data_IF_349366196922
#
_entry.id   IF_349366196922
#
_cell.length_a   1.000
_cell.length_b   1.000
_cell.length_c   1.000
_cell.angle_alpha   90.00
_cell.angle_beta   90.00
_cell.angle_gamma   90.00
#
_symmetry.space_group_name_H-M   'P 1'
#
loop_
_entity.id
_entity.type
_entity.pdbx_description
1 polymer ?
#
# COMPACT_ATOMS: atom_id res chain seq x y z
N UNK A 1 -7.02 3.11 2.90
CA UNK A 1 -6.59 4.05 1.54
C UNK A 1 -5.46 3.83 0.96
N UNK A 2 -4.40 3.87 1.57
CA UNK A 2 -3.07 3.40 1.29
C UNK A 2 -3.29 2.19 0.37
N UNK A 3 -3.20 1.50 1.16
CA UNK A 3 -3.52 -0.05 0.47
C UNK A 3 -4.22 -0.25 -0.86
N UNK A 4 -5.53 0.18 -0.92
CA UNK A 4 -6.60 0.41 -2.18
C UNK A 4 -6.10 1.76 -3.09
N UNK A 5 -5.26 2.34 -2.73
CA UNK A 5 -4.67 3.59 -3.63
C UNK A 5 -3.35 2.60 -5.17
N UNK A 6 -2.65 1.52 -3.66
CA UNK A 6 -1.81 0.72 -4.19
C UNK A 6 -2.57 -0.30 -5.45
N UNK A 7 -3.85 -0.66 -5.11
CA UNK A 7 -4.61 -1.56 -6.19
C UNK A 7 -4.74 -0.70 -7.09
N UNK A 8 -5.35 0.42 -7.18
CA UNK A 8 -5.76 0.95 -8.45
C UNK A 8 -4.32 1.69 -9.16
N UNK A 9 -3.57 1.76 -8.25
CA UNK A 9 -2.36 2.05 -9.34
C UNK A 9 -2.18 1.05 -10.00
N UNK A 10 -1.90 -0.31 -9.36
CA UNK A 10 -1.78 -1.66 -9.96
C UNK A 10 -2.42 -2.12 -11.10
N UNK A 11 -3.73 -1.74 -11.29
CA UNK A 11 -4.88 -1.94 -11.97
C UNK A 11 -4.64 -1.38 -13.50
N UNK A 12 -4.50 0.13 -13.23
CA UNK A 12 -3.86 0.99 -13.93
C UNK A 12 -2.78 0.57 -14.84
N UNK A 13 -1.77 0.56 -14.21
CA UNK A 13 -0.53 -0.01 -14.64
C UNK A 13 -0.39 -1.27 -15.72
N UNK A 14 -1.21 -2.46 -15.23
CA UNK A 14 -1.63 -3.20 -15.83
C UNK A 14 -2.02 -2.96 -17.06
N UNK A 15 -3.34 -2.11 -16.96
CA UNK A 15 -3.84 -2.20 -18.27
C UNK A 15 -3.24 -1.19 -19.56
N UNK A 16 -2.25 -0.30 -18.59
CA UNK A 16 -1.09 0.03 -19.65
C UNK A 16 -0.20 -0.69 -20.22
N UNK A 17 0.27 -1.84 -20.15
CA UNK A 17 1.50 -2.33 -19.62
C UNK A 17 2.64 -1.83 -19.21
N UNK A 18 2.52 -1.50 -18.58
CA UNK A 18 3.44 -0.61 -18.13
C UNK A 18 4.03 0.80 -18.11
N UNK A 19 4.64 1.45 -17.75
CA UNK A 19 5.62 2.69 -17.72
C UNK A 19 6.86 2.99 -18.46
N UNK A 20 6.89 3.62 -19.53
CA UNK A 20 8.39 4.16 -20.22
C UNK A 20 8.60 5.43 -20.44
N UNK A 21 9.29 6.11 -20.73
CA UNK A 21 9.59 7.39 -20.78
C UNK A 21 8.31 8.04 -21.54
N UNK A 22 8.29 7.29 -22.65
CA UNK A 22 7.14 7.83 -23.83
C UNK A 22 5.34 7.34 -23.69
N UNK A 23 5.47 7.10 -22.66
CA UNK A 23 4.04 7.07 -22.16
C UNK A 23 3.68 6.92 -20.79
N UNK A 24 4.56 7.49 -20.28
CA UNK A 24 4.35 8.35 -18.80
C UNK A 24 3.33 9.24 -18.62
N UNK A 25 3.44 10.19 -20.22
CA UNK A 25 2.20 11.50 -19.32
C UNK A 25 0.91 10.62 -19.81
N UNK A 26 0.90 9.50 -20.72
CA UNK A 26 -0.76 8.72 -20.32
C UNK A 26 -0.94 8.62 -19.19
N UNK A 27 -0.32 7.53 -18.23
CA UNK A 27 -0.17 7.37 -16.48
C UNK A 27 -1.65 8.22 -15.98
N UNK A 28 -0.49 10.04 -16.08
CA UNK A 28 -1.62 10.90 -15.60
C UNK A 28 -2.66 11.22 -16.01
N UNK A 29 -3.36 10.52 -16.99
CA UNK A 29 -4.33 10.73 -17.47
C UNK A 29 -5.60 9.28 -17.39
N UNK A 30 -4.85 8.20 -16.76
CA UNK A 30 -5.41 7.13 -16.73
C UNK A 30 -6.35 6.93 -15.62
N UNK A 31 -7.76 6.62 -15.87
CA UNK A 31 -8.69 6.85 -14.25
C UNK A 31 -8.11 6.40 -13.47
N UNK A 32 -8.07 5.15 -13.26
CA UNK A 32 -7.61 4.29 -12.37
C UNK A 32 -6.24 4.94 -11.48
N UNK A 33 -5.65 5.21 -12.35
CA UNK A 33 -4.30 6.30 -11.24
C UNK A 33 -4.38 7.38 -10.94
N UNK A 34 -5.79 8.00 -11.19
CA UNK A 34 -6.02 9.34 -10.56
C UNK A 34 -6.80 8.80 -9.62
N UNK A 35 -7.94 8.02 -9.64
CA UNK A 35 -8.75 7.52 -8.34
C UNK A 35 -7.48 7.02 -7.46
N UNK A 36 -6.20 6.80 -7.80
CA UNK A 36 -5.28 5.83 -6.59
C UNK A 36 -4.96 7.31 -6.15
N UNK A 37 -4.50 8.14 -6.83
CA UNK A 37 -3.82 9.55 -6.31
C UNK A 37 -4.98 9.97 -5.63
N UNK A 38 -6.13 10.57 -5.90
CA UNK A 38 -6.95 10.95 -5.12
C UNK A 38 -7.23 10.26 -4.00
N UNK A 39 -6.94 8.68 -3.62
CA UNK A 39 -7.06 8.74 -2.31
C UNK A 39 -5.95 8.17 -1.90
N UNK A 40 -4.72 8.72 -2.31
CA UNK A 40 -3.21 9.08 -1.65
C UNK A 40 -3.33 10.02 -0.65
N UNK A 41 -3.98 11.50 -1.61
CA UNK A 41 -4.03 12.58 -1.14
C UNK A 41 -4.81 12.46 -0.03
N UNK A 42 -6.00 11.89 0.16
CA UNK A 42 -6.91 11.46 1.15
C UNK A 42 -5.89 11.18 2.15
N UNK A 43 -5.24 9.61 1.73
CA UNK A 43 -4.70 9.34 2.56
C UNK A 43 -3.62 10.17 3.75
N UNK A 44 -2.89 10.74 3.07
CA UNK A 44 -1.90 11.41 3.31
C UNK A 44 -2.35 12.78 4.75
N UNK A 45 -3.98 13.27 4.38
CA UNK A 45 -4.39 14.12 4.80
C UNK A 45 -4.82 13.52 6.14
N UNK A 46 -5.40 12.39 6.19
CA UNK A 46 -5.41 11.65 7.60
C UNK A 46 -4.27 11.00 8.20
N UNK A 47 -3.33 10.79 7.68
CA UNK A 47 -1.94 10.46 8.56
C UNK A 47 -1.27 11.91 8.98
N UNK A 48 -2.10 12.83 8.08
CA UNK A 48 -1.05 14.36 9.08
C UNK A 48 -1.71 14.43 10.61
N UNK A 49 -3.18 14.03 10.49
CA UNK A 49 -4.37 14.24 11.92
C UNK A 49 -3.42 13.31 12.55
N UNK A 50 -3.18 12.51 12.04
CA UNK A 50 -2.45 10.89 13.12
C UNK A 50 -1.41 11.31 13.97
N UNK A 51 -0.23 11.82 12.77
CA UNK A 51 0.95 12.61 13.42
C UNK A 51 0.96 13.38 13.99
N UNK A 52 0.02 14.56 14.23
CA UNK A 52 -0.76 15.45 15.06
C UNK A 52 -0.91 15.19 16.54
N UNK A 53 -1.66 14.15 16.41
CA UNK A 53 -1.81 13.65 18.30
C UNK A 53 -1.08 12.01 18.33
N UNK A 54 -0.68 11.30 17.81
CA UNK A 54 0.47 10.32 17.93
C UNK A 54 1.17 10.35 17.61
N UNK A 55 2.34 9.82 18.44
CA UNK A 55 3.81 9.81 18.81
C UNK A 55 3.97 8.66 17.57
N UNK A 56 5.14 8.97 16.42
CA UNK A 56 5.48 8.30 15.48
C UNK A 56 5.72 6.85 15.58
N UNK A 57 6.63 6.18 17.16
CA UNK A 57 6.56 5.06 17.06
C UNK A 57 4.96 4.37 17.42
N UNK A 58 4.25 4.72 17.24
CA UNK A 58 2.93 4.28 17.56
C UNK A 58 2.32 3.81 16.63
N UNK A 59 2.20 4.95 15.62
CA UNK A 59 1.60 5.68 14.28
C UNK A 59 2.27 4.71 13.47
N UNK A 60 3.46 4.14 13.65
CA UNK A 60 4.40 3.08 12.39
C UNK A 60 3.95 1.57 12.87
N UNK A 61 3.25 0.65 13.57
CA UNK A 61 3.04 -0.40 13.85
C UNK A 61 1.67 -0.26 13.49
N UNK A 62 1.05 0.82 13.54
CA UNK A 62 -0.27 0.49 12.85
C UNK A 62 -0.50 1.10 11.19
N UNK A 63 0.31 1.38 11.43
CA UNK A 63 0.79 1.41 9.58
C UNK A 63 0.93 -0.08 9.20
N UNK A 64 2.04 -0.78 9.60
CA UNK A 64 2.47 -1.85 9.04
C UNK A 64 1.09 -2.84 8.34
N UNK A 65 0.19 -2.58 9.00
CA UNK A 65 -0.95 -3.54 8.92
C UNK A 65 -1.36 -3.94 7.37
N UNK A 66 -1.12 -2.61 6.54
CA UNK A 66 -0.67 -2.46 4.96
C UNK A 66 -0.38 -3.23 4.86
N UNK A 67 0.56 -3.62 5.17
CA UNK A 67 2.03 -4.88 4.39
C UNK A 67 0.76 -6.56 4.25
N UNK A 68 0.17 -6.94 5.52
CA UNK A 68 -0.83 -7.65 5.29
C UNK A 68 -2.02 -7.26 4.21
N UNK A 69 -2.55 -6.33 4.27
CA UNK A 69 -3.49 -6.16 3.55
C UNK A 69 -3.13 -5.87 1.93
N UNK A 70 -1.70 -5.31 2.01
CA UNK A 70 -1.09 -5.51 0.09
C UNK A 70 -1.10 -7.10 -0.32
N UNK A 71 0.05 -8.14 0.68
CA UNK A 71 -0.45 -9.54 0.67
C UNK A 71 -1.89 -10.09 0.17
N UNK A 72 -2.69 -9.90 0.89
CA UNK A 72 -4.17 -10.40 0.30
C UNK A 72 -4.67 -9.69 -0.71
N UNK A 73 -4.09 -8.62 -0.64
CA UNK A 73 -4.90 -7.97 -2.41
C UNK A 73 -3.98 -8.74 -3.24
N UNK A 74 -2.62 -9.00 -3.50
CA UNK A 74 -1.92 -9.72 -4.48
C UNK A 74 -2.04 -10.93 -4.39
N UNK A 75 -2.80 -11.59 -3.92
CA UNK A 75 -3.75 -13.25 -3.55
C UNK A 75 -5.03 -12.94 -3.81
N UNK A 76 -5.66 -12.01 -3.45
CA UNK A 76 -7.19 -12.34 -4.19
C UNK A 76 -7.65 -11.14 -5.16
N UNK A 77 -7.22 -9.90 -5.40
CA UNK A 77 -7.29 -9.23 -6.56
C UNK A 77 -6.45 -9.45 -7.51
N UNK A 78 -5.38 -9.55 -7.18
CA UNK A 78 -4.18 -9.91 -8.60
C UNK A 78 -3.85 -11.34 -9.03
N UNK A 79 -4.54 -12.26 -7.96
CA UNK A 79 -3.90 -13.81 -8.50
C UNK A 79 -2.36 -13.84 -8.45
N UNK A 80 -1.62 -12.96 -8.09
CA UNK A 80 -0.28 -13.98 -7.35
C UNK A 80 -0.11 -14.46 -6.75
N UNK A 81 0.85 -15.31 -7.14
CA UNK A 81 1.61 -16.56 -6.50
C UNK A 81 2.23 -16.03 -5.25
N UNK A 82 2.09 -16.11 -4.06
CA UNK A 82 2.49 -15.73 -2.88
C UNK A 82 3.45 -17.18 -2.50
N UNK A 83 4.60 -16.59 -2.52
CA UNK A 83 5.54 -17.67 -2.02
C UNK A 83 5.56 -18.00 -0.67
N UNK A 84 5.94 -19.21 0.40
CA UNK A 84 6.11 -19.47 1.30
C UNK A 84 7.30 -18.12 2.05
N UNK A 85 8.04 -18.64 1.59
CA UNK A 85 8.61 -17.14 2.22
C UNK A 85 8.35 -15.76 2.66
N UNK A 86 7.48 -15.20 1.36
CA UNK A 86 6.77 -13.69 1.59
C UNK A 86 6.06 -13.98 2.92
N UNK A 87 5.09 -15.37 3.55
CA UNK A 87 4.54 -15.60 3.76
C UNK A 87 5.21 -15.67 5.31
N UNK A 88 6.25 -16.52 5.61
CA UNK A 88 7.44 -16.34 6.69
C UNK A 88 7.96 -14.93 7.13
N UNK A 89 8.39 -14.12 5.61
CA UNK A 89 8.67 -12.88 6.28
C UNK A 89 7.76 -11.73 6.51
N UNK A 90 6.09 -11.83 6.07
CA UNK A 90 5.46 -11.31 6.80
C UNK A 90 4.96 -11.64 8.16
N UNK A 91 5.02 -12.73 8.89
CA UNK A 91 4.96 -13.27 9.64
C UNK A 91 5.88 -12.51 10.92
N UNK A 92 7.26 -12.62 10.80
CA UNK A 92 8.23 -11.96 11.24
C UNK A 92 8.23 -10.43 11.79
N UNK A 93 7.71 -9.68 10.42
CA UNK A 93 7.16 -8.41 10.23
C UNK A 93 6.23 -7.82 11.31
N UNK A 94 5.03 -9.06 11.35
CA UNK A 94 4.05 -8.57 12.03
C UNK A 94 4.51 -9.24 13.88
N UNK A 95 5.54 -9.89 14.26
CA UNK A 95 6.21 -10.39 14.72
C UNK A 95 7.28 -9.05 15.81
N UNK A 96 7.68 -8.17 14.71
CA UNK A 96 8.39 -7.14 15.37
C UNK A 96 7.53 -6.05 15.47
N UNK A 97 6.37 -5.79 14.44
CA UNK A 97 5.73 -4.89 15.33
C UNK A 97 4.90 -4.71 16.24
N UNK A 98 4.52 -6.14 16.77
CA UNK A 98 4.28 -6.75 18.33
C UNK A 98 4.79 -6.11 19.00
N UNK A 99 6.03 -6.36 19.26
CA UNK A 99 7.12 -6.20 20.15
C UNK A 99 7.31 -4.81 20.28
N UNK A 100 6.84 -3.80 19.12
CA UNK A 100 7.38 -2.67 19.18
C UNK A 100 6.19 -2.07 19.80
N UNK A 101 5.00 -2.14 19.45
CA UNK A 101 3.53 -2.13 19.87
C UNK A 101 3.29 -2.04 21.53
N UNK A 102 4.33 -3.29 21.85
CA UNK A 102 3.78 -3.59 23.70
C UNK A 102 4.58 -3.00 24.38
N UNK A 103 5.93 -1.99 24.10
CA UNK A 103 6.59 -0.98 24.76
C UNK A 103 6.16 0.13 24.68
#
# INVERSE_FOLDING_TARGET
MLASGQIFFKLGLEKMGGVSLNNAWKALFNIQIIAGLLLYVFATLVWFVVLSRVPLSVAYPVQSIAYVLGLLAALFIFNEPVSLMKWLGMIVIMVGVFVIAVD
#
